data_IF_560934258795
#
_entry.id   IF_560934258795
#
_cell.length_a   1.000
_cell.length_b   1.000
_cell.length_c   1.000
_cell.angle_alpha   90.00
_cell.angle_beta   90.00
_cell.angle_gamma   90.00
#
_symmetry.space_group_name_H-M   'P 1'
#
loop_
_entity.id
_entity.type
_entity.pdbx_description
1 polymer ?
#
# COMPACT_ATOMS: atom_id res chain seq x y z
N UNK A 1 -10.69 65.06 -16.19
CA UNK A 1 -9.58 64.00 -15.76
C UNK A 1 -9.52 63.77 -14.36
N UNK A 2 -10.10 62.59 -13.98
CA UNK A 2 -10.04 62.10 -13.29
C UNK A 2 -8.86 61.02 -12.33
N UNK A 3 -8.54 61.14 -11.75
CA UNK A 3 -7.41 60.02 -10.68
C UNK A 3 -8.45 59.15 -9.99
N UNK A 4 -8.35 57.81 -10.04
CA UNK A 4 -8.57 57.33 -9.17
C UNK A 4 -8.36 56.62 -8.33
N UNK A 5 -8.28 57.01 -6.75
CA UNK A 5 -7.82 56.10 -5.45
C UNK A 5 -7.89 54.73 -5.78
N UNK A 6 -6.26 54.46 -5.44
CA UNK A 6 -6.19 52.39 -5.29
C UNK A 6 -7.35 52.22 -3.38
N UNK A 7 -7.89 51.64 -3.90
CA UNK A 7 -9.15 50.94 -2.39
C UNK A 7 -7.58 49.51 -2.38
N UNK A 8 -7.53 49.84 -0.80
CA UNK A 8 -7.05 48.39 -0.25
C UNK A 8 -8.00 47.29 -0.17
N UNK A 9 -6.97 46.03 -0.72
CA UNK A 9 -7.71 44.60 -0.61
C UNK A 9 -7.68 44.66 0.73
N UNK A 10 -8.42 43.26 1.27
CA UNK A 10 -9.18 42.95 2.29
C UNK A 10 -8.36 42.01 2.73
N UNK A 11 -7.26 41.74 4.08
CA UNK A 11 -6.34 40.76 4.75
C UNK A 11 -7.48 39.28 4.69
N UNK A 12 -6.79 38.13 3.93
CA UNK A 12 -7.31 36.85 4.57
C UNK A 12 -6.69 36.27 5.48
N UNK A 13 -7.81 36.64 6.52
CA UNK A 13 -7.10 36.11 7.70
C UNK A 13 -9.03 36.00 8.49
N UNK A 14 -9.91 34.68 8.15
CA UNK A 14 -11.09 34.31 8.20
C UNK A 14 -10.74 32.91 8.05
N UNK A 15 -9.98 32.06 8.48
CA UNK A 15 -10.05 30.53 8.19
C UNK A 15 -11.45 29.81 9.41
N UNK A 16 -12.65 29.05 8.59
CA UNK A 16 -13.72 28.72 9.82
C UNK A 16 -13.12 27.74 10.53
N UNK A 17 -13.10 28.80 11.93
CA UNK A 17 -13.22 28.05 13.20
C UNK A 17 -14.54 27.30 12.85
N UNK A 18 -14.52 26.06 12.84
CA UNK A 18 -15.88 25.55 13.65
C UNK A 18 -15.63 23.77 13.02
N UNK A 19 -14.96 23.70 14.09
CA UNK A 19 -14.20 22.27 14.57
C UNK A 19 -14.89 22.13 15.82
N UNK A 20 -16.10 22.40 15.49
CA UNK A 20 -17.08 21.37 16.67
C UNK A 20 -16.86 20.15 17.27
N UNK A 21 -16.48 20.62 18.85
CA UNK A 21 -16.08 19.71 19.98
C UNK A 21 -16.74 18.20 19.07
N UNK A 22 -15.49 17.45 19.22
CA UNK A 22 -15.82 15.68 19.21
C UNK A 22 -15.96 15.53 20.57
N UNK A 23 -16.70 14.13 20.23
CA UNK A 23 -17.24 13.21 21.51
C UNK A 23 -15.57 12.29 21.69
N UNK A 24 -15.48 11.50 22.64
CA UNK A 24 -14.34 11.09 23.38
C UNK A 24 -13.51 9.91 21.85
N UNK A 25 -12.31 10.76 21.93
CA UNK A 25 -11.09 9.99 21.10
C UNK A 25 -12.08 8.87 19.74
N UNK A 26 -12.48 10.49 18.89
CA UNK A 26 -13.24 10.33 17.43
C UNK A 26 -12.16 9.50 16.27
N UNK A 27 -10.83 8.89 16.90
CA UNK A 27 -9.81 8.79 16.20
C UNK A 27 -9.95 7.24 15.41
N UNK A 28 -9.40 7.19 14.81
CA UNK A 28 -9.35 5.87 13.31
C UNK A 28 -8.64 5.00 13.79
N UNK A 29 -8.71 3.15 13.35
CA UNK A 29 -8.29 2.53 13.65
C UNK A 29 -7.96 2.12 12.08
N UNK A 30 -6.88 2.19 11.58
CA UNK A 30 -6.50 1.81 10.33
C UNK A 30 -5.80 0.34 10.16
N UNK A 31 -5.78 -0.95 9.44
CA UNK A 31 -5.54 -1.96 9.21
C UNK A 31 -4.86 -2.08 7.57
N UNK A 32 -3.72 -1.93 7.34
CA UNK A 32 -2.84 -2.00 5.71
C UNK A 32 -2.46 -3.19 5.69
N UNK A 33 -2.85 -3.82 4.77
CA UNK A 33 -2.39 -5.05 4.19
C UNK A 33 -1.34 -4.98 3.11
N UNK A 34 -0.30 -5.28 3.32
CA UNK A 34 0.99 -5.05 2.24
C UNK A 34 2.01 -6.08 2.72
N UNK A 35 2.60 -6.31 1.27
CA UNK A 35 3.62 -7.57 1.10
C UNK A 35 4.79 -6.49 2.05
N UNK A 36 5.11 -5.11 2.34
CA UNK A 36 6.23 -4.76 3.42
C UNK A 36 5.86 -4.25 4.76
N UNK A 37 4.82 -5.65 5.39
CA UNK A 37 4.87 -4.93 6.64
C UNK A 37 5.63 -4.86 7.38
N UNK A 38 6.84 -6.00 7.14
CA UNK A 38 7.97 -5.66 8.00
C UNK A 38 9.57 -5.63 6.92
N UNK A 39 9.37 -6.00 5.98
CA UNK A 39 10.33 -6.03 5.34
C UNK A 39 10.66 -4.98 4.32
N UNK A 40 11.16 -3.59 4.15
CA UNK A 40 10.72 -2.82 3.35
C UNK A 40 11.78 -3.41 1.93
N UNK A 41 10.71 -3.85 1.21
CA UNK A 41 11.37 -4.65 -0.16
C UNK A 41 11.70 -2.97 -1.42
N UNK A 42 10.39 -2.33 -1.26
CA UNK A 42 10.10 -1.05 -2.08
C UNK A 42 9.63 0.01 -1.62
N UNK A 43 8.93 1.09 -2.23
CA UNK A 43 8.73 2.46 -2.30
C UNK A 43 7.32 2.40 -1.00
N UNK A 44 6.42 1.35 -1.18
CA UNK A 44 5.37 1.32 -0.02
C UNK A 44 5.87 1.47 1.16
N UNK A 45 6.49 0.63 1.80
CA UNK A 45 7.24 0.74 3.13
C UNK A 45 7.77 1.80 3.41
N UNK A 46 8.84 2.77 2.40
CA UNK A 46 8.76 4.07 2.81
C UNK A 46 8.02 5.01 2.95
N UNK A 47 6.76 4.92 2.41
CA UNK A 47 5.58 5.33 2.06
C UNK A 47 5.14 5.45 3.78
N UNK A 48 4.94 4.19 3.84
CA UNK A 48 4.55 3.66 5.45
C UNK A 48 4.62 4.07 6.56
N UNK A 49 6.21 4.10 6.55
CA UNK A 49 7.27 4.70 7.46
C UNK A 49 7.45 6.41 7.98
N UNK A 50 6.79 7.22 6.24
CA UNK A 50 6.26 8.25 6.77
C UNK A 50 5.35 9.02 7.22
N UNK A 51 4.07 7.89 6.53
CA UNK A 51 3.04 8.36 7.13
C UNK A 51 2.91 7.92 8.41
N UNK A 52 3.33 6.76 9.39
CA UNK A 52 3.33 6.68 10.70
C UNK A 52 4.30 7.67 11.59
N UNK A 53 4.74 7.80 11.25
CA UNK A 53 5.86 8.96 11.64
C UNK A 53 5.43 10.70 11.87
N UNK A 54 4.34 10.88 11.19
CA UNK A 54 3.58 12.05 10.32
C UNK A 54 2.59 12.76 11.55
N UNK A 55 2.79 13.41 12.37
CA UNK A 55 2.10 13.85 13.64
C UNK A 55 0.45 14.62 12.91
N UNK A 56 0.43 14.43 11.36
CA UNK A 56 -1.40 15.31 11.31
C UNK A 56 -1.41 13.65 11.26
N UNK A 57 -0.87 12.34 10.98
CA UNK A 57 -1.26 11.27 10.85
C UNK A 57 -2.00 10.54 11.96
N UNK A 58 -0.33 10.53 13.13
CA UNK A 58 -1.53 10.22 14.40
C UNK A 58 -2.20 11.34 15.01
N UNK A 59 -2.46 12.45 14.85
CA UNK A 59 -3.47 13.18 15.25
C UNK A 59 -4.89 12.77 14.87
N UNK A 60 -5.15 12.14 13.88
CA UNK A 60 -6.52 11.12 13.02
C UNK A 60 -6.40 9.74 13.81
N UNK A 61 -5.44 8.99 13.71
CA UNK A 61 -5.15 7.86 13.56
C UNK A 61 -4.83 7.34 15.12
N UNK A 62 -5.74 6.60 16.07
CA UNK A 62 -5.30 5.93 17.21
C UNK A 62 -4.57 4.72 17.27
N UNK A 63 -4.96 3.97 16.31
CA UNK A 63 -3.75 2.22 15.65
C UNK A 63 -3.63 2.10 14.38
N UNK A 64 -2.39 2.05 14.02
CA UNK A 64 -1.82 1.65 13.00
C UNK A 64 -1.96 -0.08 12.98
N UNK A 65 -2.11 -0.72 12.24
CA UNK A 65 -2.27 -1.98 11.82
C UNK A 65 -1.34 -2.92 10.48
N UNK A 66 -0.32 -2.80 10.90
CA UNK A 66 0.16 -3.53 9.40
C UNK A 66 0.15 -5.00 9.51
N UNK A 67 -0.57 -5.43 8.04
CA UNK A 67 -0.29 -7.13 8.04
C UNK A 67 0.20 -7.32 6.63
N UNK A 68 0.68 -8.68 6.41
CA UNK A 68 1.02 -8.77 5.63
C UNK A 68 1.55 -10.93 5.85
N UNK A 69 1.82 -11.55 4.54
CA UNK A 69 2.93 -12.51 5.12
C UNK A 69 3.71 -12.94 5.90
N UNK A 70 4.09 -13.85 6.41
CA UNK A 70 5.49 -13.79 6.67
C UNK A 70 6.98 -14.13 6.11
N UNK A 71 7.52 -13.92 6.03
CA UNK A 71 8.66 -14.31 5.26
C UNK A 71 10.12 -15.13 5.79
N UNK A 72 9.48 -14.72 7.62
CA UNK A 72 10.27 -15.54 8.25
C UNK A 72 10.29 -17.30 8.79
N UNK A 73 9.90 -18.00 7.92
CA UNK A 73 9.99 -19.10 8.34
C UNK A 73 11.46 -19.84 8.57
N UNK A 74 12.49 -19.58 8.33
CA UNK A 74 13.32 -19.43 8.68
C UNK A 74 14.11 -18.79 10.01
N UNK A 75 14.09 -17.46 10.37
CA UNK A 75 14.37 -16.81 11.77
C UNK A 75 14.86 -17.42 12.90
N UNK A 76 15.78 -17.24 13.33
CA UNK A 76 16.46 -18.33 14.37
C UNK A 76 16.15 -17.54 15.48
N UNK A 77 15.73 -16.28 15.62
CA UNK A 77 15.35 -15.67 16.59
C UNK A 77 13.84 -15.29 16.47
N UNK A 78 13.08 -15.83 17.76
CA UNK A 78 11.87 -15.12 17.49
C UNK A 78 11.44 -13.55 17.49
N UNK A 79 12.54 -12.55 18.39
CA UNK A 79 12.30 -11.45 18.27
C UNK A 79 12.74 -10.65 16.87
N UNK A 80 13.17 -11.55 16.06
CA UNK A 80 14.00 -10.35 14.99
C UNK A 80 12.48 -11.15 13.84
N UNK A 81 11.29 -11.86 13.88
CA UNK A 81 10.49 -11.56 13.13
C UNK A 81 9.63 -10.65 12.54
N UNK A 82 9.50 -9.98 13.13
CA UNK A 82 9.14 -8.33 13.13
C UNK A 82 10.14 -7.57 12.07
N UNK A 83 11.36 -7.83 12.18
CA UNK A 83 12.42 -6.93 11.82
C UNK A 83 12.97 -5.81 12.71
N UNK A 84 14.15 -5.32 12.60
CA UNK A 84 14.59 -4.47 13.55
C UNK A 84 13.29 -3.34 14.16
N UNK A 85 13.80 -3.20 15.22
CA UNK A 85 13.14 -2.43 16.63
C UNK A 85 11.43 -2.90 16.64
N UNK A 86 11.23 -4.72 16.20
CA UNK A 86 10.48 -4.97 16.59
C UNK A 86 10.32 -5.36 18.23
N UNK A 87 8.97 -5.50 18.59
CA UNK A 87 8.70 -6.49 19.87
C UNK A 87 7.77 -7.54 19.09
N UNK A 88 7.89 -9.13 19.78
CA UNK A 88 7.16 -9.61 19.24
C UNK A 88 6.17 -10.27 20.82
N UNK A 89 4.76 -9.93 20.66
CA UNK A 89 3.91 -9.93 21.42
C UNK A 89 3.64 -11.46 22.32
N UNK A 90 3.12 -11.83 20.71
CA UNK A 90 2.36 -13.19 20.23
C UNK A 90 3.24 -13.89 19.14
N UNK A 91 3.34 -15.31 19.12
CA UNK A 91 3.82 -15.68 18.18
C UNK A 91 3.74 -17.38 18.53
N UNK A 92 2.75 -18.34 17.37
CA UNK A 92 2.66 -19.68 17.71
C UNK A 92 3.27 -20.19 17.34
N UNK A 93 3.95 -20.22 16.49
CA UNK A 93 5.24 -20.87 15.98
C UNK A 93 6.43 -20.24 17.53
N UNK A 94 6.98 -19.63 18.06
CA UNK A 94 7.66 -19.98 19.19
C UNK A 94 7.04 -19.39 20.04
N UNK A 95 6.40 -20.18 20.07
CA UNK A 95 5.29 -20.45 22.28
C UNK A 95 5.12 -19.12 22.53
N UNK A 96 4.96 -17.94 21.94
CA UNK A 96 4.91 -16.40 22.66
C UNK A 96 3.72 -15.94 22.97
N UNK A 97 3.34 -16.05 23.98
CA UNK A 97 1.99 -15.29 24.42
C UNK A 97 2.03 -14.23 25.65
N UNK A 98 2.68 -13.11 25.22
CA UNK A 98 2.46 -12.03 26.35
C UNK A 98 1.18 -11.36 26.62
N UNK A 99 0.68 -10.98 25.74
CA UNK A 99 -0.63 -10.47 25.55
C UNK A 99 -1.88 -11.47 26.04
N UNK A 100 -1.83 -13.10 26.08
CA UNK A 100 -2.94 -13.97 26.67
C UNK A 100 -3.92 -13.70 25.48
N UNK A 101 -3.31 -13.54 24.05
CA UNK A 101 -4.05 -13.51 22.59
C UNK A 101 -4.59 -15.30 22.12
N UNK A 102 -3.67 -16.38 22.80
CA UNK A 102 -3.86 -17.71 22.37
C UNK A 102 -5.34 -17.39 22.45
N UNK A 103 -6.85 -17.37 23.23
CA UNK A 103 -7.60 -17.65 23.15
C UNK A 103 -8.38 -17.45 22.45
N UNK A 104 -7.66 -16.37 21.45
CA UNK A 104 -8.61 -15.48 20.92
C UNK A 104 -7.69 -15.71 18.93
N UNK A 105 -6.87 -16.46 18.97
CA UNK A 105 -5.98 -17.13 17.96
C UNK A 105 -5.75 -18.25 16.99
N UNK A 106 -5.64 -19.05 18.39
CA UNK A 106 -5.45 -20.52 17.97
C UNK A 106 -6.69 -20.81 17.16
N UNK A 107 -7.99 -20.51 18.08
CA UNK A 107 -9.32 -21.08 16.80
C UNK A 107 -9.01 -20.77 15.63
N UNK A 108 -8.10 -19.67 15.56
CA UNK A 108 -8.31 -19.39 13.93
C UNK A 108 -6.81 -20.17 13.40
N UNK A 109 -5.88 -20.04 13.88
CA UNK A 109 -4.70 -20.78 13.39
C UNK A 109 -5.21 -22.21 13.15
N UNK A 110 -5.54 -22.87 14.20
CA UNK A 110 -6.50 -24.43 13.83
C UNK A 110 -6.98 -24.65 12.74
N UNK A 111 -8.51 -23.66 12.56
CA UNK A 111 -9.36 -23.76 11.47
C UNK A 111 -8.62 -23.24 10.30
N UNK A 112 -7.87 -22.49 10.07
CA UNK A 112 -6.99 -22.48 8.79
C UNK A 112 -5.60 -22.92 8.70
N UNK A 113 -5.16 -23.82 9.18
CA UNK A 113 -4.00 -24.69 9.69
C UNK A 113 -2.46 -23.66 9.12
N UNK A 114 -2.76 -22.34 9.64
CA UNK A 114 -1.71 -20.99 9.61
C UNK A 114 -0.70 -20.75 10.85
N UNK A 115 0.32 -20.52 11.27
CA UNK A 115 0.55 -19.52 11.99
C UNK A 115 0.55 -18.63 12.26
N UNK A 116 0.57 -17.57 13.30
CA UNK A 116 0.03 -15.88 12.90
C UNK A 116 0.84 -15.47 14.23
N UNK A 117 2.08 -14.13 14.01
CA UNK A 117 2.81 -13.19 14.60
C UNK A 117 2.07 -12.04 15.09
N UNK A 118 2.05 -11.47 16.08
CA UNK A 118 1.84 -10.49 16.42
C UNK A 118 2.35 -9.48 16.97
N UNK A 119 2.93 -8.24 17.13
CA UNK A 119 3.75 -7.48 17.82
C UNK A 119 3.40 -5.94 16.93
N UNK A 120 4.44 -5.56 18.07
CA UNK A 120 4.86 -4.02 17.79
C UNK A 120 5.62 -3.31 16.76
N UNK A 121 5.78 -2.35 16.29
CA UNK A 121 7.13 -2.10 15.54
C UNK A 121 7.33 -0.55 16.01
N UNK A 122 8.89 -0.30 16.57
CA UNK A 122 8.86 1.27 16.40
C UNK A 122 9.50 2.33 15.13
N UNK A 123 8.86 3.53 14.87
CA UNK A 123 9.72 3.98 13.54
C UNK A 123 10.48 5.24 14.27
N UNK A 124 11.72 5.23 14.31
CA UNK A 124 12.61 6.49 14.01
C UNK A 124 13.51 6.79 13.33
N UNK A 125 13.01 7.49 12.41
CA UNK A 125 13.61 7.44 10.73
C UNK A 125 15.01 8.49 11.09
N UNK A 126 16.36 7.95 11.09
CA UNK A 126 17.52 9.06 10.91
C UNK A 126 17.63 10.47 10.66
N UNK A 127 17.57 11.24 11.49
CA UNK A 127 17.76 12.54 10.77
C UNK A 127 15.90 13.42 10.99
N UNK A 128 15.63 12.38 11.37
CA UNK A 128 14.20 13.10 11.84
C UNK A 128 13.79 13.12 13.11
N UNK A 129 13.38 14.19 13.50
CA UNK A 129 12.91 14.59 15.10
C UNK A 129 11.38 13.85 15.27
N UNK A 130 11.37 12.84 14.59
CA UNK A 130 9.71 12.13 14.30
C UNK A 130 9.77 10.34 15.17
N UNK A 131 8.93 10.30 15.84
CA UNK A 131 8.96 8.77 16.10
C UNK A 131 7.34 8.31 15.68
N UNK A 132 7.38 7.17 15.42
CA UNK A 132 5.86 6.22 15.30
C UNK A 132 5.78 5.19 15.84
N UNK A 133 4.64 4.11 16.24
CA UNK A 133 4.81 2.92 16.18
C UNK A 133 3.77 2.23 15.81
N UNK A 134 3.39 0.95 15.24
CA UNK A 134 2.56 0.41 14.26
C UNK A 134 2.14 -1.01 14.94
N UNK A 135 1.30 -1.66 14.74
CA UNK A 135 1.17 -2.68 14.98
C UNK A 135 1.56 -3.69 13.91
N UNK A 136 2.15 -5.15 14.21
CA UNK A 136 2.24 -5.72 12.96
C UNK A 136 1.49 -7.27 13.12
N UNK A 137 0.51 -7.45 12.28
CA UNK A 137 0.27 -8.91 12.01
C UNK A 137 0.94 -10.24 11.00
N UNK A 138 1.27 -10.43 11.26
CA UNK A 138 1.76 -11.77 10.32
C UNK A 138 1.45 -12.72 10.23
N UNK A 139 1.03 -13.22 8.86
CA UNK A 139 0.51 -14.56 9.07
C UNK A 139 1.52 -15.28 8.16
N UNK A 140 1.50 -16.56 8.37
CA UNK A 140 2.00 -17.78 7.63
C UNK A 140 1.04 -18.52 6.61
N UNK A 141 1.69 -18.04 5.09
CA UNK A 141 0.86 -18.41 3.81
C UNK A 141 1.54 -19.97 2.97
N UNK A 142 2.67 -20.57 3.66
CA UNK A 142 3.21 -21.83 3.24
C UNK A 142 2.11 -22.90 3.83
N UNK A 143 1.87 -22.51 5.08
CA UNK A 143 1.00 -23.65 5.47
C UNK A 143 -0.57 -22.95 5.34
N UNK A 144 -1.44 -23.93 4.88
CA UNK A 144 -3.01 -23.41 4.90
C UNK A 144 -4.11 -24.98 5.07
N UNK A 145 -5.01 -24.66 5.00
CA UNK A 145 -5.87 -25.91 4.95
C UNK A 145 -7.24 -25.55 3.30
N UNK A 146 -6.61 -26.48 2.44
CA UNK A 146 -6.75 -26.39 2.03
C UNK A 146 -8.51 -26.34 1.21
N UNK A 147 -9.07 -26.97 1.61
CA UNK A 147 -10.57 -26.80 1.51
C UNK A 147 -11.54 -25.92 1.94
N UNK A 148 -10.52 -25.01 2.82
CA UNK A 148 -11.09 -23.49 3.53
C UNK A 148 -10.63 -22.25 2.05
N UNK A 149 -9.85 -22.59 1.76
CA UNK A 149 -8.80 -22.00 0.79
C UNK A 149 -10.07 -21.94 -0.85
N UNK A 150 -9.99 -23.28 -1.32
CA UNK A 150 -11.29 -23.71 -2.42
C UNK A 150 -12.38 -23.16 -1.94
N UNK A 151 -13.08 -23.46 -0.91
CA UNK A 151 -14.52 -22.46 -0.21
C UNK A 151 -14.61 -20.92 -0.44
N UNK A 152 -12.95 -20.46 0.00
CA UNK A 152 -12.72 -19.04 -0.25
C UNK A 152 -12.68 -18.69 -1.38
N UNK A 153 -12.32 -19.13 -2.63
CA UNK A 153 -12.09 -18.44 -3.65
C UNK A 153 -13.18 -19.19 -4.18
N UNK A 154 -14.26 -19.75 -4.27
CA UNK A 154 -15.49 -20.53 -4.73
C UNK A 154 -16.45 -19.15 -4.21
N UNK A 155 -16.16 -18.95 -3.02
CA UNK A 155 -17.01 -17.43 -2.65
C UNK A 155 -16.58 -16.63 -3.61
N UNK A 156 -15.29 -16.01 -3.72
CA UNK A 156 -15.10 -15.23 -4.50
C UNK A 156 -15.61 -15.18 -6.16
N UNK A 157 -15.83 -16.13 -6.50
CA UNK A 157 -16.11 -16.69 -8.05
C UNK A 157 -17.51 -16.04 -7.98
N UNK A 158 -18.53 -16.62 -6.91
CA UNK A 158 -20.02 -16.63 -7.12
C UNK A 158 -20.26 -15.05 -6.92
N UNK A 159 -19.95 -14.65 -6.06
CA UNK A 159 -20.13 -12.85 -5.51
C UNK A 159 -19.09 -11.78 -6.42
N UNK A 160 -17.95 -11.90 -6.88
CA UNK A 160 -17.27 -10.78 -7.68
C UNK A 160 -17.01 -11.42 -9.01
N UNK A 161 -17.36 -12.64 -8.97
CA UNK A 161 -16.70 -13.32 -10.65
C UNK A 161 -15.26 -12.99 -10.55
N UNK A 162 -14.50 -13.46 -9.70
CA UNK A 162 -13.43 -13.85 -9.79
C UNK A 162 -12.66 -15.65 -9.91
N UNK A 163 -12.30 -15.33 -11.56
CA UNK A 163 -12.05 -16.67 -11.55
C UNK A 163 -10.45 -17.46 -11.24
N UNK A 164 -10.49 -17.72 -9.78
CA UNK A 164 -9.09 -18.00 -8.86
C UNK A 164 -8.50 -19.17 -10.00
N UNK A 165 -9.04 -20.48 -10.66
CA UNK A 165 -8.58 -21.65 -11.70
C UNK A 165 -7.57 -21.12 -12.54
N UNK A 166 -7.95 -19.95 -13.01
CA UNK A 166 -7.08 -19.23 -14.35
C UNK A 166 -5.64 -18.48 -13.36
N UNK A 167 -5.68 -18.56 -12.31
CA UNK A 167 -4.23 -17.92 -11.42
C UNK A 167 -3.53 -18.82 -10.93
N UNK A 168 -4.45 -19.85 -10.41
CA UNK A 168 -3.54 -20.43 -8.73
C UNK A 168 -1.87 -21.44 -9.22
N UNK A 169 -1.62 -21.16 -10.67
CA UNK A 169 -0.11 -21.54 -10.96
C UNK A 169 0.99 -20.08 -10.16
N UNK A 170 0.15 -18.86 -9.99
CA UNK A 170 0.82 -18.27 -9.70
C UNK A 170 0.87 -17.47 -8.19
N UNK A 171 2.58 -18.16 -7.79
CA UNK A 171 2.21 -18.10 -6.17
C UNK A 171 2.07 -16.53 -5.51
N UNK A 172 2.25 -15.19 -6.22
CA UNK A 172 1.55 -14.20 -5.84
C UNK A 172 0.31 -13.80 -5.59
N UNK A 173 -0.15 -14.58 -6.43
CA UNK A 173 -2.20 -14.78 -6.39
C UNK A 173 -2.41 -15.59 -5.55
N UNK A 174 -1.97 -16.52 -4.77
CA UNK A 174 -1.97 -17.82 -4.35
C UNK A 174 -1.60 -17.31 -2.85
N UNK A 175 -0.58 -16.74 -2.77
CA UNK A 175 -0.15 -16.06 -1.13
C UNK A 175 -1.09 -15.19 -0.93
N UNK A 176 -1.26 -14.22 -1.35
CA UNK A 176 -2.39 -13.35 -0.89
C UNK A 176 -3.94 -13.85 -0.96
N UNK A 177 -4.19 -14.76 -1.62
CA UNK A 177 -5.24 -15.50 -1.19
C UNK A 177 -5.60 -16.42 0.08
N UNK A 178 -4.48 -16.86 0.08
CA UNK A 178 -4.13 -17.56 1.26
C UNK A 178 -4.07 -16.63 2.75
N UNK A 179 -3.60 -15.55 2.58
CA UNK A 179 -3.74 -14.55 3.68
C UNK A 179 -4.80 -13.79 3.78
N UNK A 180 -5.80 -14.25 3.26
CA UNK A 180 -7.44 -13.07 3.12
C UNK A 180 -8.23 -13.12 4.52
N UNK A 181 -8.56 -15.26 4.31
CA UNK A 181 -9.71 -15.63 5.54
C UNK A 181 -8.74 -14.99 6.52
N UNK A 182 -7.39 -15.61 7.31
CA UNK A 182 -6.81 -15.62 8.37
C UNK A 182 -7.02 -14.40 9.06
N UNK A 183 -6.41 -13.07 8.02
CA UNK A 183 -6.38 -11.76 8.45
C UNK A 183 -7.35 -11.21 8.79
N UNK A 184 -8.57 -11.21 7.89
CA UNK A 184 -9.67 -10.85 8.41
C UNK A 184 -10.29 -11.32 9.56
N UNK A 185 -10.13 -12.38 10.13
CA UNK A 185 -10.53 -13.62 11.54
C UNK A 185 -9.39 -12.80 12.48
N UNK A 186 -8.45 -12.77 12.39
CA UNK A 186 -7.12 -12.09 13.35
C UNK A 186 -7.46 -10.90 13.90
N UNK A 187 -7.86 -10.02 12.72
CA UNK A 187 -7.89 -8.73 13.01
C UNK A 187 -9.18 -8.34 13.83
N UNK A 188 -10.31 -9.18 13.48
CA UNK A 188 -11.27 -9.26 14.69
C UNK A 188 -11.02 -9.58 15.90
N UNK A 189 -10.35 -10.57 16.20
CA UNK A 189 -9.95 -10.99 17.10
C UNK A 189 -8.84 -10.17 17.63
N UNK A 190 -8.04 -9.41 17.79
CA UNK A 190 -7.42 -8.76 18.53
C UNK A 190 -7.57 -7.23 18.17
N UNK A 191 -8.79 -6.85 17.77
CA UNK A 191 -9.60 -5.69 17.88
C UNK A 191 -10.17 -5.35 18.86
N UNK A 192 -10.75 -4.31 19.65
CA UNK A 192 -12.13 -3.95 20.43
C UNK A 192 -13.12 -3.75 20.03
N UNK A 193 -14.32 -3.32 20.48
CA UNK A 193 -15.72 -3.11 19.80
C UNK A 193 -15.35 -1.72 19.33
N UNK A 194 -15.23 -0.63 20.47
CA UNK A 194 -14.53 0.32 19.80
C UNK A 194 -13.62 1.44 18.83
N UNK A 195 -12.74 0.11 18.22
CA UNK A 195 -11.91 0.12 17.17
C UNK A 195 -12.78 -0.08 15.76
N UNK A 196 -14.14 0.02 15.63
CA UNK A 196 -15.15 -0.70 14.66
C UNK A 196 -15.59 0.26 14.13
N UNK A 197 -15.93 0.80 12.76
CA UNK A 197 -15.49 0.33 11.91
C UNK A 197 -14.25 0.38 12.06
N UNK A 198 -13.21 -0.29 11.50
CA UNK A 198 -11.91 -0.37 11.18
C UNK A 198 -11.62 -0.05 9.56
N UNK A 199 -10.67 0.80 9.23
CA UNK A 199 -10.56 0.85 7.73
C UNK A 199 -9.32 0.28 7.43
N UNK A 200 -10.11 -1.16 6.66
CA UNK A 200 -9.00 -2.09 5.65
C UNK A 200 -8.14 -1.30 4.62
N UNK A 201 -6.98 -0.87 4.26
CA UNK A 201 -6.48 -0.59 2.96
C UNK A 201 -5.99 -1.70 2.56
N UNK A 202 -6.17 -2.10 1.31
CA UNK A 202 -4.76 -2.76 0.39
C UNK A 202 -4.50 -1.52 -0.62
N UNK A 203 -3.28 -1.97 -0.12
CA UNK A 203 -2.17 -1.75 -0.80
C UNK A 203 -1.56 -2.54 -1.87
N UNK A 204 -2.25 -1.95 -3.12
CA UNK A 204 -1.81 -2.76 -4.52
C UNK A 204 -2.84 -4.15 -4.58
N UNK A 205 -2.40 -4.94 -5.37
CA UNK A 205 -3.15 -5.82 -5.72
C UNK A 205 -3.88 -6.87 -4.45
N UNK A 206 -2.70 -6.66 -3.22
CA UNK A 206 -2.06 -7.64 -2.28
C UNK A 206 -2.78 -7.84 -1.56
N UNK A 207 -3.53 -6.53 -1.16
CA UNK A 207 -4.31 -6.31 -0.22
C UNK A 207 -5.81 -6.73 -0.54
N UNK A 208 -6.07 -7.38 -1.97
CA UNK A 208 -7.80 -6.84 -2.09
C UNK A 208 -7.90 -8.25 -2.13
N UNK A 209 -7.69 -9.75 -2.33
CA UNK A 209 -7.95 -10.96 -1.10
C UNK A 209 -9.00 -10.49 0.26
N UNK A 210 -7.76 -9.89 1.29
CA UNK A 210 -8.80 -9.83 2.49
C UNK A 210 -10.05 -8.47 2.13
N UNK A 211 -9.80 -7.25 1.49
CA UNK A 211 -10.91 -6.81 1.37
C UNK A 211 -11.80 -7.09 0.50
N UNK A 212 -12.03 -7.72 -0.59
CA UNK A 212 -12.95 -8.96 -1.17
C UNK A 212 -13.63 -9.72 0.16
N UNK A 213 -12.79 -10.26 1.04
CA UNK A 213 -13.35 -11.02 2.02
C UNK A 213 -14.29 -10.09 2.99
N UNK A 214 -13.58 -8.59 3.27
CA UNK A 214 -14.60 -7.87 4.59
C UNK A 214 -15.55 -7.10 3.34
N UNK A 215 -15.74 -7.03 2.24
CA UNK A 215 -16.69 -6.75 1.43
C UNK A 215 -17.73 -7.75 1.39
N UNK A 216 -17.39 -8.90 1.12
CA UNK A 216 -18.19 -10.45 1.43
C UNK A 216 -19.31 -10.27 2.62
N UNK A 217 -18.32 -9.65 4.01
CA UNK A 217 -18.78 -9.85 5.60
C UNK A 217 -19.69 -9.10 5.48
N UNK A 218 -19.87 -8.02 5.07
CA UNK A 218 -20.14 -6.36 5.14
C UNK A 218 -19.27 -5.30 5.78
N UNK A 219 -20.06 -4.08 5.54
CA UNK A 219 -19.50 -2.90 5.88
C UNK A 219 -19.80 -2.61 7.65
N UNK A 220 -20.09 -4.06 8.07
CA UNK A 220 -20.27 -3.47 9.37
C UNK A 220 -18.88 -3.61 10.72
N UNK A 221 -18.07 -4.08 9.95
CA UNK A 221 -16.87 -4.05 10.37
C UNK A 221 -15.47 -3.32 9.76
N UNK A 222 -15.58 -3.64 8.79
CA UNK A 222 -14.41 -2.85 8.27
C UNK A 222 -15.46 -1.66 6.77
N UNK A 223 -14.21 -0.66 6.87
CA UNK A 223 -14.67 0.42 5.33
C UNK A 223 -13.29 -0.55 4.72
N UNK A 224 -13.36 -0.66 3.43
CA UNK A 224 -12.59 -0.91 2.66
C UNK A 224 -11.81 0.33 1.77
N UNK A 225 -10.86 0.65 1.60
CA UNK A 225 -9.75 1.65 0.81
C UNK A 225 -8.69 0.64 0.12
N UNK A 226 -8.75 0.96 -1.47
CA UNK A 226 -7.84 0.30 -2.50
C UNK A 226 -7.12 1.90 -2.18
N UNK A 227 -5.30 1.64 -1.92
CA UNK A 227 -4.40 2.51 -2.31
C UNK A 227 -3.72 1.55 -3.21
N UNK A 228 -3.58 2.83 -4.61
CA UNK A 228 -3.00 2.16 -6.04
C UNK A 228 -1.72 3.43 -6.01
N UNK A 229 -0.68 2.39 -5.53
CA UNK A 229 0.88 3.04 -5.83
C UNK A 229 1.30 3.01 -7.82
N UNK A 230 0.69 1.89 -8.38
CA UNK A 230 0.62 1.88 -9.60
C UNK A 230 -0.91 1.27 -10.35
N UNK A 231 -0.96 1.47 -11.43
CA UNK A 231 -1.78 0.42 -12.35
C UNK A 231 -1.64 -1.16 -12.72
N UNK A 232 -0.97 -1.83 -12.28
CA UNK A 232 -0.76 -3.11 -12.47
C UNK A 232 -0.80 -3.65 -13.81
N UNK A 233 -1.71 -3.40 -14.09
CA UNK A 233 -2.48 -3.99 -15.58
C UNK A 233 -1.45 -2.81 -16.33
N UNK A 234 -1.97 -1.83 -16.59
CA UNK A 234 -0.66 -0.70 -17.20
C UNK A 234 0.78 -0.65 -17.40
N UNK A 235 1.15 -1.00 -16.14
CA UNK A 235 2.17 -1.31 -15.97
C UNK A 235 3.08 -2.46 -16.79
N UNK A 236 2.48 -4.04 -17.09
CA UNK A 236 2.31 -4.69 -18.27
C UNK A 236 2.53 -4.13 -19.42
N UNK A 237 1.11 -3.73 -19.69
CA UNK A 237 1.17 -2.45 -20.97
C UNK A 237 2.20 -2.10 -21.92
N UNK A 238 2.98 -1.19 -20.79
CA UNK A 238 3.45 -0.16 -20.87
C UNK A 238 4.74 -1.22 -21.27
N UNK A 239 5.70 -1.93 -20.21
CA UNK A 239 6.69 -2.82 -20.23
C UNK A 239 7.05 -3.46 -21.55
N UNK A 240 5.80 -4.64 -22.10
CA UNK A 240 5.67 -5.35 -22.85
C UNK A 240 5.26 -4.68 -24.45
N UNK A 241 5.24 -3.35 -24.40
CA UNK A 241 4.54 -3.05 -25.75
C UNK A 241 6.00 -2.00 -26.12
N UNK A 242 6.39 -2.06 -27.80
CA UNK A 242 7.28 -1.81 -28.08
C UNK A 242 7.19 0.23 -27.89
N UNK A 243 6.30 0.70 -28.05
CA UNK A 243 5.95 2.15 -27.47
C UNK A 243 5.96 2.74 -26.42
N UNK A 244 5.91 1.90 -25.13
CA UNK A 244 5.74 1.72 -23.83
C UNK A 244 4.94 3.15 -23.31
N UNK A 245 5.68 3.80 -22.48
CA UNK A 245 4.40 5.37 -22.27
C UNK A 245 3.99 6.21 -23.12
N UNK A 246 4.92 6.25 -24.21
CA UNK A 246 4.31 7.46 -25.08
C UNK A 246 3.46 6.36 -26.14
N UNK A 247 2.88 5.40 -26.38
CA UNK A 247 1.96 4.69 -27.21
C UNK A 247 0.99 4.50 -26.20
N UNK A 248 1.57 4.48 -24.83
CA UNK A 248 0.02 3.66 -24.11
C UNK A 248 -0.87 4.86 -23.65
N UNK A 249 -0.09 6.64 -23.33
CA UNK A 249 -0.77 7.24 -22.94
C UNK A 249 -1.43 8.34 -23.94
N UNK A 250 -0.91 7.65 -25.37
CA UNK A 250 -1.53 8.32 -26.66
C UNK A 250 -3.01 7.62 -26.58
N UNK A 251 -2.81 6.40 -26.71
CA UNK A 251 -3.92 5.33 -27.28
C UNK A 251 -5.27 5.22 -25.59
N UNK A 252 -4.16 5.91 -24.67
CA UNK A 252 -5.42 6.49 -23.33
C UNK A 252 -6.28 6.99 -23.38
N UNK A 253 -5.64 8.40 -23.86
CA UNK A 253 -6.31 9.85 -24.46
C UNK A 253 -7.29 9.58 -24.97
N UNK A 254 -6.76 9.26 -26.56
CA UNK A 254 -7.74 8.88 -27.43
C UNK A 254 -9.25 7.59 -27.09
N UNK A 255 -8.71 7.00 -26.62
CA UNK A 255 -10.10 5.86 -26.22
C UNK A 255 -10.90 6.38 -25.35
N UNK A 256 -10.43 7.38 -24.22
CA UNK A 256 -11.36 8.14 -22.94
C UNK A 256 -12.55 8.97 -24.22
N UNK A 257 -11.63 9.54 -24.84
CA UNK A 257 -12.66 10.23 -25.74
C UNK A 257 -13.79 9.55 -26.67
N UNK A 258 -13.44 8.41 -26.83
CA UNK A 258 -14.48 7.64 -27.34
C UNK A 258 -15.40 6.43 -26.40
N UNK A 259 -15.08 6.73 -24.91
CA UNK A 259 -15.57 5.75 -24.03
C UNK A 259 -15.16 4.20 -24.45
N UNK A 260 -13.84 4.04 -24.41
CA UNK A 260 -13.24 2.63 -25.03
C UNK A 260 -12.57 2.60 -23.41
N UNK A 261 -12.26 1.18 -23.25
CA UNK A 261 -11.47 1.00 -22.28
C UNK A 261 -10.31 -0.05 -21.93
N UNK A 262 -9.48 -0.55 -21.41
CA UNK A 262 -8.59 -1.39 -21.84
C UNK A 262 -8.86 -2.36 -22.56
N UNK A 263 -9.58 -3.39 -22.02
CA UNK A 263 -9.98 -4.40 -22.78
C UNK A 263 -10.40 -4.21 -24.52
N UNK A 264 -11.12 -2.99 -24.96
CA UNK A 264 -11.58 -2.03 -26.12
C UNK A 264 -10.70 -2.57 -27.35
N UNK A 265 -9.43 -2.30 -26.53
CA UNK A 265 -7.95 -1.14 -26.93
C UNK A 265 -6.61 -2.49 -27.34
N UNK A 266 -6.48 -3.23 -26.18
CA UNK A 266 -5.49 -4.01 -26.15
C UNK A 266 -6.35 -5.26 -25.77
N UNK A 267 -7.73 -5.74 -25.90
CA UNK A 267 -7.90 -6.65 -25.60
C UNK A 267 -8.22 -7.83 -24.68
N UNK A 268 -8.73 -8.40 -24.23
CA UNK A 268 -8.80 -9.15 -22.93
C UNK A 268 -7.74 -9.52 -22.09
N UNK A 269 -7.58 -8.68 -20.68
CA UNK A 269 -6.90 -9.05 -20.19
C UNK A 269 -6.85 -9.67 -18.67
N UNK A 270 -7.75 -10.83 -18.89
CA UNK A 270 -8.82 -12.20 -17.98
C UNK A 270 -7.44 -12.79 -18.08
N UNK A 271 -6.31 -13.01 -18.36
CA UNK A 271 -5.19 -14.04 -18.16
C UNK A 271 -4.22 -13.32 -17.26
N UNK A 272 -4.38 -12.31 -16.84
CA UNK A 272 -3.48 -11.87 -15.43
C UNK A 272 -3.71 -11.41 -14.29
N UNK A 273 -3.73 -12.53 -13.95
CA UNK A 273 -4.20 -12.35 -12.39
C UNK A 273 -4.32 -11.02 -11.17
N UNK A 274 -3.03 -10.20 -11.22
CA UNK A 274 -3.16 -8.28 -10.94
C UNK A 274 -4.35 -7.70 -11.99
N UNK A 275 -4.89 -7.75 -13.14
CA UNK A 275 -5.99 -7.16 -13.64
C UNK A 275 -7.16 -7.85 -12.90
N UNK A 276 -7.15 -8.99 -12.84
CA UNK A 276 -8.76 -9.32 -11.96
C UNK A 276 -8.63 -9.09 -10.63
N UNK A 277 -7.70 -8.72 -10.00
CA UNK A 277 -7.89 -8.34 -8.56
C UNK A 277 -8.33 -6.75 -8.79
N UNK A 278 -7.79 -5.81 -9.71
CA UNK A 278 -6.68 -4.60 -9.67
C UNK A 278 -9.01 -4.08 -10.21
N UNK A 279 -9.47 -4.59 -11.11
CA UNK A 279 -10.13 -4.23 -12.11
C UNK A 279 -11.80 -4.44 -11.13
N UNK A 280 -11.23 -5.02 -9.52
CA UNK A 280 -12.76 -5.43 -8.49
C UNK A 280 -12.05 -4.10 -7.68
N UNK A 281 -11.66 -3.19 -8.23
CA UNK A 281 -11.48 -2.21 -6.55
C UNK A 281 -12.18 -1.59 -6.69
N UNK A 282 -13.19 -0.89 -7.68
CA UNK A 282 -14.49 -0.30 -7.59
C UNK A 282 -15.38 -1.18 -6.71
N UNK A 283 -15.41 -1.98 -5.98
CA UNK A 283 -16.27 -2.73 -5.19
C UNK A 283 -15.57 -2.08 -3.47
N UNK A 284 -14.52 -1.36 -3.63
CA UNK A 284 -14.46 -1.31 -2.42
C UNK A 284 -14.91 0.12 -2.20
N UNK A 285 -14.91 0.62 -0.11
CA UNK A 285 -16.00 1.74 0.14
C UNK A 285 -14.89 3.14 -0.71
N UNK A 286 -13.83 3.26 -1.47
CA UNK A 286 -13.03 4.06 -1.28
C UNK A 286 -11.49 3.57 -2.16
N UNK A 287 -11.16 4.43 -3.42
CA UNK A 287 -10.13 4.72 -3.97
C UNK A 287 -8.88 5.23 -4.06
N UNK A 288 -8.02 5.49 -3.66
CA UNK A 288 -6.95 6.35 -3.61
C UNK A 288 -5.72 5.88 -4.05
N UNK A 289 -5.51 7.25 -5.38
CA UNK A 289 -4.81 7.32 -5.86
C UNK A 289 -3.21 7.74 -6.20
N UNK A 290 -1.59 7.55 -6.53
CA UNK A 290 -0.92 8.26 -5.73
C UNK A 290 -0.51 9.58 -6.77
N UNK A 291 -0.90 9.32 -7.88
CA UNK A 291 -0.90 10.72 -8.70
C UNK A 291 -2.24 10.50 -9.82
N UNK A 292 -1.99 11.75 -10.53
CA UNK A 292 -2.76 11.64 -11.55
C UNK A 292 -2.92 10.63 -12.59
N UNK A 293 -2.00 10.43 -13.28
CA UNK A 293 -1.86 9.17 -14.30
C UNK A 293 -2.28 8.06 -13.84
N UNK A 294 -2.42 7.64 -12.67
CA UNK A 294 -2.20 6.40 -12.07
C UNK A 294 -3.82 6.56 -12.05
N UNK A 295 -5.11 7.41 -11.43
CA UNK A 295 -5.83 7.91 -11.30
C UNK A 295 -6.45 7.66 -12.73
N UNK A 296 -5.94 8.43 -13.70
CA UNK A 296 -6.68 8.41 -14.97
C UNK A 296 -6.66 6.89 -15.58
N UNK A 297 -5.67 6.27 -15.23
CA UNK A 297 -5.14 4.94 -15.54
C UNK A 297 -6.57 3.58 -15.16
N UNK A 298 -7.12 3.71 -13.83
CA UNK A 298 -7.85 3.75 -13.66
C UNK A 298 -9.13 3.45 -13.89
N UNK A 299 -9.57 4.88 -14.33
CA UNK A 299 -10.74 5.26 -15.55
C UNK A 299 -10.38 4.53 -16.73
N UNK A 300 -9.26 4.50 -17.39
CA UNK A 300 -9.48 3.74 -18.65
C UNK A 300 -9.76 2.10 -18.21
N UNK A 301 -9.65 1.73 -17.36
CA UNK A 301 -9.05 0.22 -17.13
C UNK A 301 -10.54 -0.43 -17.32
N UNK A 302 -12.06 0.45 -16.86
CA UNK A 302 -13.08 -0.23 -17.35
C UNK A 302 -14.50 0.91 -16.57
N UNK A 303 -15.50 0.68 -17.63
CA UNK A 303 -16.71 1.58 -17.27
C UNK A 303 -17.35 1.86 -15.44
N UNK A 304 -16.78 0.98 -14.63
CA UNK A 304 -17.17 0.94 -13.39
C UNK A 304 -16.76 2.36 -12.73
N UNK A 305 -15.48 2.28 -13.50
CA UNK A 305 -14.60 3.40 -12.86
C UNK A 305 -14.76 4.66 -13.25
N UNK A 306 -16.01 4.63 -14.09
CA UNK A 306 -16.07 6.43 -14.21
C UNK A 306 -16.92 7.29 -13.41
N UNK A 307 -17.93 6.63 -12.48
CA UNK A 307 -18.40 7.33 -11.31
C UNK A 307 -17.71 7.23 -9.96
N UNK A 308 -17.16 6.07 -9.89
CA UNK A 308 -16.22 6.00 -8.44
C UNK A 308 -15.52 6.96 -7.89
N UNK A 309 -15.44 7.88 -6.80
CA UNK A 309 -14.54 9.06 -6.27
C UNK A 309 -12.96 7.81 -6.30
N UNK A 310 -12.31 8.74 -6.79
CA UNK A 310 -10.80 8.25 -6.47
C UNK A 310 -10.13 9.68 -6.29
N UNK A 311 -9.63 9.34 -5.10
CA UNK A 311 -9.09 10.90 -4.30
C UNK A 311 -6.99 10.79 -4.99
N UNK A 312 -6.74 11.61 -5.26
CA UNK A 312 -5.27 11.46 -5.61
C UNK A 312 -4.47 12.14 -4.43
N UNK A 313 -3.92 11.22 -3.90
CA UNK A 313 -3.32 11.66 -2.65
C UNK A 313 -1.77 11.35 -2.60
N UNK A 314 -1.15 12.23 -3.37
CA UNK A 314 0.51 12.11 -3.47
C UNK A 314 1.52 11.47 -2.19
N UNK A 315 2.05 10.48 -2.99
CA UNK A 315 3.19 9.67 -1.65
C UNK A 315 4.00 10.95 -0.72
N UNK A 316 3.78 11.59 0.30
CA UNK A 316 4.81 12.86 0.94
C UNK A 316 6.11 11.60 1.36
N UNK A 317 7.28 12.35 0.90
CA UNK A 317 8.27 12.03 1.57
C UNK A 317 8.55 12.82 3.17
N UNK A 318 9.33 12.65 4.16
CA UNK A 318 9.37 13.37 5.35
C UNK A 318 10.90 13.89 4.83
N UNK A 319 11.13 15.35 4.94
CA UNK A 319 12.22 16.11 4.16
C UNK A 319 13.46 16.26 5.60
N UNK A 320 14.54 15.70 4.80
CA UNK A 320 15.86 15.63 5.72
C UNK A 320 16.35 16.88 5.63
N UNK A 321 16.84 17.72 6.04
CA UNK A 321 17.75 18.81 6.01
C UNK A 321 19.08 18.23 5.48
N UNK A 322 19.05 19.47 4.21
CA UNK A 322 20.43 19.16 3.74
C UNK A 322 21.44 20.90 3.67
N UNK A 323 22.50 20.57 4.37
CA UNK A 323 23.16 21.84 4.00
C UNK A 323 24.49 21.88 2.80
N UNK A 324 24.87 23.31 2.94
CA UNK A 324 25.21 23.56 1.50
C UNK A 324 26.77 22.73 1.63
N UNK A 325 27.32 22.83 2.99
CA UNK A 325 28.53 22.37 3.33
C UNK A 325 28.14 20.49 3.09
N UNK A 326 27.04 20.01 3.71
CA UNK A 326 27.07 18.68 3.55
C UNK A 326 26.88 18.26 1.61
N UNK A 327 26.70 19.14 0.87
CA UNK A 327 26.08 18.97 -0.49
C UNK A 327 28.07 19.02 -1.27
N UNK A 328 28.48 20.10 -0.74
CA UNK A 328 29.64 20.29 -1.22
C UNK A 328 30.94 18.87 -1.16
N UNK A 329 30.86 18.71 0.04
CA UNK A 329 31.34 17.21 0.89
C UNK A 329 30.83 16.42 -0.16
N UNK A 330 29.28 15.75 -0.19
CA UNK A 330 29.08 14.87 -1.14
C UNK A 330 29.72 15.32 -2.02
N UNK A 331 29.60 16.09 -3.09
CA UNK A 331 30.12 16.43 -4.23
C UNK A 331 31.58 16.15 -4.52
N UNK A 332 31.93 16.64 -3.47
CA UNK A 332 34.03 16.36 -3.98
C UNK A 332 33.86 14.56 -3.88
N UNK A 333 33.59 14.24 -2.56
CA UNK A 333 33.68 12.66 -2.44
C UNK A 333 33.45 11.80 -4.13
N UNK A 334 32.50 12.23 -4.82
CA UNK A 334 32.12 12.07 -6.00
C UNK A 334 32.99 12.28 -7.16
N UNK A 335 33.22 13.41 -6.87
CA UNK A 335 34.89 13.53 -7.85
C UNK A 335 35.83 13.13 -7.75
N UNK A 336 36.23 13.13 -6.33
CA UNK A 336 37.55 12.45 -6.08
C UNK A 336 37.42 11.00 -6.16
N UNK A 337 36.43 10.30 -6.14
CA UNK A 337 36.21 8.75 -6.90
C UNK A 337 35.86 8.66 -8.34
N UNK A 338 35.65 9.76 -8.98
CA UNK A 338 35.47 9.55 -10.26
C UNK A 338 37.16 10.01 -10.87
N UNK A 339 37.57 11.21 -10.16
CA UNK A 339 39.57 11.51 -10.94
C UNK A 339 39.63 10.02 -10.51
N UNK A 340 39.94 9.08 -9.23
CA UNK A 340 41.03 7.79 -9.29
C UNK A 340 39.65 7.54 -10.13
N UNK A 341 38.80 6.95 -10.71
CA UNK A 341 38.38 5.74 -10.97
C UNK A 341 38.56 6.24 -12.86
N UNK A 342 38.92 7.56 -13.08
CA UNK A 342 38.61 8.27 -15.13
C UNK A 342 39.80 9.08 -14.77
N UNK A 343 40.55 9.05 -13.95
CA UNK A 343 41.76 9.94 -14.54
C UNK A 343 41.20 11.55 -14.77
N UNK A 344 40.18 12.04 -14.53
CA UNK A 344 39.75 13.07 -14.52
C UNK A 344 38.96 13.83 -13.55
N UNK A 345 38.92 14.47 -13.48
CA UNK A 345 37.37 15.34 -12.71
C UNK A 345 36.58 16.27 -12.65
N UNK A 346 35.46 15.39 -13.05
CA UNK A 346 33.82 16.09 -12.90
C UNK A 346 33.84 17.39 -12.98
N UNK A 347 33.28 18.32 -13.37
CA UNK A 347 32.46 19.74 -13.15
C UNK A 347 30.97 19.58 -12.85
N UNK A 348 30.34 18.38 -13.77
CA UNK A 348 29.13 18.05 -13.69
C UNK A 348 28.88 16.76 -13.55
N UNK A 349 28.33 16.46 -12.35
CA UNK A 349 27.84 14.96 -11.81
C UNK A 349 26.03 15.09 -12.29
N UNK A 350 26.10 14.09 -13.31
CA UNK A 350 24.54 13.15 -13.77
C UNK A 350 24.51 12.14 -12.85
N UNK A 351 23.72 12.20 -12.18
CA UNK A 351 23.30 10.53 -12.04
C UNK A 351 21.64 10.37 -12.30
N UNK A 352 21.25 9.03 -12.85
CA UNK A 352 20.35 8.48 -12.90
C UNK A 352 20.24 7.15 -11.78
N UNK A 353 19.66 7.32 -10.92
CA UNK A 353 19.61 6.12 -10.21
C UNK A 353 18.22 5.45 -9.72
N UNK A 354 17.67 4.42 -10.61
CA UNK A 354 16.44 3.29 -10.28
C UNK A 354 16.87 1.94 -10.46
N UNK A 355 15.96 1.22 -10.01
CA UNK A 355 15.94 0.04 -10.84
C UNK A 355 15.93 -0.52 -12.10
N UNK A 356 16.59 -1.74 -12.42
CA UNK A 356 16.93 -1.71 -13.76
C UNK A 356 15.68 -2.44 -14.18
N UNK A 357 14.65 -1.43 -14.83
CA UNK A 357 13.45 -1.64 -15.34
C UNK A 357 12.95 -0.44 -16.54
N UNK A 358 12.91 -1.33 -18.09
CA UNK A 358 12.21 -0.39 -18.49
C UNK A 358 11.71 1.25 -18.34
N UNK A 359 10.80 1.01 -17.71
CA UNK A 359 9.69 1.74 -17.47
C UNK A 359 10.57 3.56 -16.76
N UNK A 360 11.82 2.76 -16.59
CA UNK A 360 12.80 3.88 -15.82
C UNK A 360 13.53 4.56 -16.72
N UNK A 361 13.88 4.70 -18.07
CA UNK A 361 14.16 5.34 -19.01
C UNK A 361 15.85 4.97 -19.03
N UNK A 362 16.05 3.60 -19.03
CA UNK A 362 17.79 3.42 -18.41
C UNK A 362 18.34 2.73 -20.18
N UNK A 363 17.35 2.73 -20.65
CA UNK A 363 17.99 1.84 -22.10
C UNK A 363 16.75 2.62 -23.42
N UNK A 364 17.16 2.72 -24.33
CA UNK A 364 16.43 3.46 -25.06
C UNK A 364 16.80 1.97 -26.54
#
# INVERSE_FOLDING_TARGET
MARAKLKATPSTTDAPSNLSKARGDDRLTLAHVTHEAVEQLGGIGAVLEGMITSPVYQQQVKRTILVGPTSTQGAVDPQSRLGDHGEVLYSSVDNIDKLQLADKLRPIEWAFNTAIVYGKRHYNPPGLNRTGEAEVLLIDTFRINPDRLNRFKFKLWERFGLPSWKYESAWDYEEYMRLAEPCYYALLAIMHREDLPCVMFSHEFMGMPAVLQAIHDGPTKFRTVFHAHECSTVRRLVEDHPGHDTMFYNALRQARDLKLYVDDVFGSMDGYFRHGLISRTHLCDGLIAVGDYVRDEFRFLGRHFDDIPIDVVYNGLPVIPCTMKSKQASRTMLQDYSEKLLGYRPEVLMTHITRPVISKGLLA
#
